data_IF_226269777558
#
_entry.id   IF_226269777558
#
_cell.length_a   1.000
_cell.length_b   1.000
_cell.length_c   1.000
_cell.angle_alpha   90.00
_cell.angle_beta   90.00
_cell.angle_gamma   90.00
#
_symmetry.space_group_name_H-M   'P 1'
#
loop_
_entity.id
_entity.type
_entity.pdbx_description
1 polymer ?
#
# COMPACT_ATOMS: atom_id res chain seq x y z
N UNK A 1 -13.55 -28.56 -18.60
CA UNK A 1 -14.19 -27.35 -16.96
C UNK A 1 -12.69 -26.42 -16.94
N UNK A 2 -13.08 -25.37 -17.13
CA UNK A 2 -11.84 -23.83 -17.19
C UNK A 2 -11.59 -23.95 -16.05
N UNK A 3 -10.61 -24.74 -15.09
CA UNK A 3 -9.87 -24.47 -14.11
C UNK A 3 -9.40 -22.81 -14.16
N UNK A 4 -9.55 -21.38 -14.32
CA UNK A 4 -9.47 -19.98 -14.40
C UNK A 4 -8.72 -20.07 -12.68
N UNK A 5 -7.73 -19.20 -13.38
CA UNK A 5 -6.82 -19.10 -12.02
C UNK A 5 -6.56 -17.37 -11.99
N UNK A 6 -6.83 -16.67 -10.34
CA UNK A 6 -6.98 -15.82 -10.09
C UNK A 6 -5.47 -15.67 -9.13
N UNK A 7 -4.92 -14.70 -9.57
CA UNK A 7 -3.56 -14.82 -8.82
C UNK A 7 -3.14 -12.88 -8.24
N UNK A 8 -2.81 -12.82 -6.84
CA UNK A 8 -3.23 -12.04 -5.68
C UNK A 8 -1.91 -11.90 -5.69
N UNK A 9 -1.34 -10.84 -5.74
CA UNK A 9 0.01 -10.05 -5.74
C UNK A 9 0.35 -9.49 -4.23
N UNK A 10 -0.43 -9.10 -3.93
CA UNK A 10 -0.15 -8.26 -2.36
C UNK A 10 0.44 -8.70 -1.26
N UNK A 11 0.93 -7.86 -0.37
CA UNK A 11 1.21 -8.33 1.21
C UNK A 11 0.52 -9.25 2.07
N UNK A 12 1.05 -10.39 2.41
CA UNK A 12 -0.12 -11.11 2.24
C UNK A 12 -1.09 -11.17 3.69
N UNK A 13 -0.93 -9.62 4.31
CA UNK A 13 -2.24 -9.74 5.01
C UNK A 13 -3.55 -8.90 4.04
N UNK A 14 -2.72 -8.12 3.33
CA UNK A 14 -3.88 -7.36 2.08
C UNK A 14 -4.33 -8.53 1.20
N UNK A 15 -3.81 -9.60 0.62
CA UNK A 15 -4.01 -10.40 0.19
C UNK A 15 -5.19 -11.18 0.28
N UNK A 16 -4.94 -12.32 1.87
CA UNK A 16 -6.14 -12.27 2.40
C UNK A 16 -7.43 -11.76 2.69
N UNK A 17 -7.61 -10.74 2.74
CA UNK A 17 -8.45 -9.35 3.00
C UNK A 17 -8.94 -9.59 1.49
N UNK A 18 -8.57 -9.25 0.16
CA UNK A 18 -8.87 -9.87 -1.03
C UNK A 18 -9.46 -10.59 -1.33
N UNK A 19 -8.67 -11.30 -1.26
CA UNK A 19 -8.92 -12.92 -1.63
C UNK A 19 -10.73 -13.44 -0.54
N UNK A 20 -10.71 -13.32 0.33
CA UNK A 20 -11.82 -13.37 1.29
C UNK A 20 -13.02 -12.91 0.69
N UNK A 21 -12.84 -11.11 -0.02
CA UNK A 21 -14.37 -10.60 -0.69
C UNK A 21 -14.47 -10.95 -1.97
N UNK A 22 -13.29 -11.32 -2.70
CA UNK A 22 -13.52 -11.48 -4.18
C UNK A 22 -14.43 -13.37 -4.04
N UNK A 23 -14.15 -14.20 -2.66
CA UNK A 23 -14.52 -15.33 -2.75
C UNK A 23 -16.32 -15.54 -2.12
N UNK A 24 -16.58 -14.27 -1.35
CA UNK A 24 -17.53 -13.84 -1.60
C UNK A 24 -18.90 -13.47 -1.87
N UNK A 25 -17.70 -12.50 -2.77
CA UNK A 25 -18.77 -11.69 -3.92
C UNK A 25 -18.85 -13.09 -5.14
N UNK A 26 -18.19 -13.58 -4.97
CA UNK A 26 -18.11 -14.93 -6.17
C UNK A 26 -18.94 -15.68 -5.82
N UNK A 27 -19.27 -16.31 -4.69
CA UNK A 27 -20.40 -16.76 -3.59
C UNK A 27 -21.76 -16.24 -4.57
N UNK A 28 -21.75 -15.00 -3.91
CA UNK A 28 -23.03 -14.12 -3.81
C UNK A 28 -23.63 -13.86 -5.55
N UNK A 29 -22.62 -14.21 -6.72
CA UNK A 29 -22.62 -13.70 -7.96
C UNK A 29 -23.35 -15.56 -8.91
N UNK A 30 -23.17 -15.84 -7.80
CA UNK A 30 -23.91 -17.44 -8.06
C UNK A 30 -22.86 -18.58 -8.71
N UNK A 31 -21.95 -18.40 -8.70
CA UNK A 31 -20.26 -19.29 -9.25
C UNK A 31 -20.65 -20.41 -8.11
N UNK A 32 -20.44 -21.67 -9.28
CA UNK A 32 -20.34 -23.01 -8.11
C UNK A 32 -19.25 -23.50 -8.00
N UNK A 33 -18.94 -24.99 -7.76
CA UNK A 33 -18.12 -25.05 -7.47
C UNK A 33 -16.99 -25.66 -8.21
N UNK A 34 -17.87 -25.84 -9.21
CA UNK A 34 -17.65 -26.71 -11.00
C UNK A 34 -17.24 -25.33 -11.32
N UNK A 35 -17.38 -24.06 -11.17
CA UNK A 35 -16.92 -22.75 -11.83
C UNK A 35 -16.08 -21.88 -11.29
N UNK A 36 -16.29 -21.96 -9.92
CA UNK A 36 -14.51 -21.52 -9.25
C UNK A 36 -13.40 -21.45 -9.76
N UNK A 37 -13.06 -19.97 -9.97
CA UNK A 37 -11.35 -20.17 -9.98
C UNK A 37 -11.19 -20.57 -9.04
N UNK A 38 -9.07 -20.54 -9.01
CA UNK A 38 -8.41 -21.12 -8.18
C UNK A 38 -7.88 -19.74 -8.17
N UNK A 39 -7.86 -19.14 -6.38
CA UNK A 39 -7.23 -18.27 -6.02
C UNK A 39 -5.77 -18.17 -5.28
N UNK A 40 -5.06 -17.85 -5.82
CA UNK A 40 -3.56 -18.24 -5.58
C UNK A 40 -3.24 -16.59 -5.18
N UNK A 41 -2.86 -16.41 -3.67
CA UNK A 41 -1.98 -15.57 -3.01
C UNK A 41 -0.33 -15.67 -3.08
N UNK A 42 -0.06 -14.75 -3.82
CA UNK A 42 1.51 -14.65 -4.35
C UNK A 42 2.20 -13.42 -3.90
N UNK A 43 2.30 -13.21 -2.71
CA UNK A 43 2.86 -12.17 -2.27
C UNK A 43 4.13 -11.77 -2.67
N UNK A 44 4.31 -11.04 -3.74
CA UNK A 44 5.79 -10.57 -4.38
C UNK A 44 6.36 -9.75 -3.42
N UNK A 45 5.90 -8.80 -2.63
CA UNK A 45 6.84 -7.71 -1.68
C UNK A 45 6.09 -8.38 0.04
N UNK A 46 7.04 -8.64 0.74
CA UNK A 46 6.94 -8.85 1.99
C UNK A 46 7.53 -7.98 2.66
N UNK A 47 6.17 -6.74 3.54
CA UNK A 47 6.75 -5.69 4.61
C UNK A 47 7.33 -6.03 5.62
N UNK A 48 8.40 -5.73 5.72
CA UNK A 48 9.35 -6.61 6.85
C UNK A 48 9.44 -5.44 7.98
N UNK A 49 8.91 -4.98 9.22
CA UNK A 49 8.72 -4.19 9.89
C UNK A 49 10.34 -3.87 10.40
N UNK A 50 10.71 -2.18 10.81
CA UNK A 50 12.16 -2.39 10.73
C UNK A 50 11.66 -1.67 12.69
N UNK A 51 12.56 -2.32 13.78
CA UNK A 51 12.42 -2.08 14.53
C UNK A 51 12.99 -2.47 16.09
N UNK A 52 13.94 -1.73 16.35
CA UNK A 52 15.39 -2.15 17.18
C UNK A 52 14.92 -1.10 18.92
N UNK A 53 15.67 -1.01 19.66
CA UNK A 53 15.61 0.06 20.64
C UNK A 53 16.36 1.24 20.26
N UNK A 54 17.36 1.24 19.61
CA UNK A 54 17.77 2.32 18.92
C UNK A 54 16.44 3.37 18.01
N UNK A 55 16.04 2.96 17.23
CA UNK A 55 15.25 3.66 15.92
C UNK A 55 13.76 4.05 17.10
N UNK A 56 13.48 3.30 18.38
CA UNK A 56 12.56 3.45 18.98
C UNK A 56 12.77 4.12 19.77
N UNK A 57 14.19 4.70 20.59
CA UNK A 57 14.42 5.76 21.12
C UNK A 57 14.10 7.08 20.24
N UNK A 58 14.51 7.00 19.00
CA UNK A 58 14.87 8.39 18.68
C UNK A 58 13.65 8.90 17.62
N UNK A 59 12.72 7.80 17.71
CA UNK A 59 11.41 8.02 17.31
C UNK A 59 10.68 8.85 18.87
N UNK A 60 10.97 8.45 19.72
CA UNK A 60 10.08 8.61 20.94
C UNK A 60 10.72 9.91 21.30
N UNK A 61 12.07 10.32 20.89
CA UNK A 61 12.69 11.57 21.27
C UNK A 61 12.17 12.59 20.67
N UNK A 62 12.11 12.49 19.10
CA UNK A 62 11.29 13.26 17.84
C UNK A 62 9.69 13.67 18.42
N UNK A 63 9.21 12.80 18.63
CA UNK A 63 7.85 12.87 18.63
C UNK A 63 7.46 14.13 20.00
N UNK A 64 8.14 13.95 21.19
CA UNK A 64 7.92 14.96 22.22
C UNK A 64 8.05 17.04 21.77
N UNK A 65 8.78 16.65 20.61
CA UNK A 65 9.30 18.12 19.92
C UNK A 65 8.27 18.37 18.57
N UNK A 66 7.50 17.24 17.88
CA UNK A 66 7.33 17.37 16.70
C UNK A 66 6.09 18.28 16.73
N UNK A 67 5.81 19.28 15.65
CA UNK A 67 4.87 20.10 15.13
C UNK A 67 3.47 19.42 14.06
N UNK A 68 4.24 18.26 13.76
CA UNK A 68 3.97 17.32 12.19
C UNK A 68 4.12 16.05 12.26
N UNK A 69 3.19 15.09 11.54
CA UNK A 69 3.90 13.85 12.09
C UNK A 69 3.38 13.24 10.46
N UNK A 70 4.02 12.64 9.39
CA UNK A 70 3.31 12.35 8.24
C UNK A 70 4.11 11.01 8.15
N UNK A 71 2.39 10.12 7.70
CA UNK A 71 2.87 8.42 7.15
C UNK A 71 2.81 8.57 5.80
N UNK A 72 3.71 8.15 5.07
CA UNK A 72 3.46 8.27 3.77
C UNK A 72 2.80 7.03 3.27
N UNK A 73 2.39 6.22 3.99
CA UNK A 73 1.58 4.88 3.90
C UNK A 73 0.78 3.87 4.84
N UNK A 74 -0.24 3.68 4.83
CA UNK A 74 -0.60 2.70 5.25
C UNK A 74 0.06 1.64 6.27
N UNK A 75 0.88 1.07 5.99
CA UNK A 75 2.32 0.33 6.46
C UNK A 75 3.24 0.84 7.04
N UNK A 76 3.85 2.45 6.85
CA UNK A 76 4.27 3.08 8.09
C UNK A 76 3.41 3.77 9.10
N UNK A 77 1.88 3.26 8.77
CA UNK A 77 1.26 3.55 10.13
C UNK A 77 1.37 2.48 10.85
N UNK A 78 0.99 1.47 10.48
CA UNK A 78 0.82 0.02 10.98
C UNK A 78 2.38 -0.37 11.68
N UNK A 79 3.76 -0.15 11.24
CA UNK A 79 4.63 -0.52 11.57
C UNK A 79 5.36 0.67 12.80
N UNK A 80 4.87 1.85 12.61
CA UNK A 80 5.20 2.68 13.70
C UNK A 80 4.25 2.41 15.06
N UNK A 81 3.14 2.10 15.14
CA UNK A 81 2.02 2.15 15.74
C UNK A 81 2.31 0.48 16.43
N UNK A 82 3.03 -0.22 16.04
CA UNK A 82 3.90 -1.76 16.56
C UNK A 82 4.81 -1.73 17.12
N UNK A 83 5.80 -0.33 16.53
CA UNK A 83 6.96 -0.39 17.46
C UNK A 83 6.57 0.21 18.61
N UNK A 84 5.86 1.33 19.14
CA UNK A 84 5.92 2.53 20.01
C UNK A 84 4.88 1.45 20.51
N UNK A 85 4.46 0.36 20.39
CA UNK A 85 3.35 0.08 21.72
C UNK A 85 2.52 0.89 22.69
N UNK A 86 2.25 1.95 22.24
CA UNK A 86 1.37 2.82 22.80
C UNK A 86 0.51 3.30 22.08
N UNK A 87 -0.57 4.27 23.28
CA UNK A 87 -1.85 5.10 22.26
C UNK A 87 -0.71 6.67 21.44
N UNK A 88 -1.23 6.72 20.72
CA UNK A 88 -0.24 7.81 19.69
C UNK A 88 -0.52 9.11 20.65
N UNK A 89 -1.60 9.89 21.67
CA UNK A 89 -1.47 10.59 22.72
C UNK A 89 -0.39 10.90 24.05
N UNK A 90 0.00 9.63 23.96
CA UNK A 90 1.00 9.28 24.80
C UNK A 90 2.14 10.22 24.40
N UNK A 91 2.82 10.60 23.34
CA UNK A 91 4.29 10.85 23.06
C UNK A 91 4.24 12.40 23.04
N UNK A 92 3.41 13.24 23.12
CA UNK A 92 3.52 14.85 23.04
C UNK A 92 2.47 15.44 23.87
N UNK A 93 2.55 16.17 24.26
CA UNK A 93 1.84 17.19 25.57
C UNK A 93 0.88 18.18 24.93
N UNK A 94 0.87 18.03 23.68
CA UNK A 94 0.19 18.97 22.40
C UNK A 94 -0.55 17.96 21.36
N UNK A 95 -1.70 18.00 20.80
CA UNK A 95 -2.17 17.60 19.73
C UNK A 95 -1.53 17.76 19.09
N UNK A 96 -0.70 16.48 18.33
CA UNK A 96 0.06 16.47 17.01
C UNK A 96 -0.60 16.17 15.78
N UNK A 97 -0.65 16.70 14.86
CA UNK A 97 -1.47 16.47 13.69
C UNK A 97 -0.86 15.25 12.79
N UNK A 98 -1.33 14.77 12.08
CA UNK A 98 -1.18 14.18 11.15
C UNK A 98 -1.34 14.02 10.08
N UNK A 99 -0.57 13.97 8.74
CA UNK A 99 -0.50 14.07 7.48
C UNK A 99 -0.29 12.77 6.60
N UNK A 100 -1.44 12.25 6.11
CA UNK A 100 -1.43 11.00 5.07
C UNK A 100 -1.81 11.06 3.51
N UNK A 101 -1.47 10.87 2.62
CA UNK A 101 -1.64 10.58 1.70
C UNK A 101 -2.86 9.92 0.96
N UNK A 102 -3.63 9.44 1.67
CA UNK A 102 -5.15 8.61 0.79
C UNK A 102 -5.74 7.53 2.08
N UNK A 103 -7.38 7.62 1.09
CA UNK A 103 -7.92 6.90 1.83
C UNK A 103 -7.23 5.29 2.87
N UNK A 104 -6.54 5.08 2.12
CA UNK A 104 -6.22 3.55 2.74
C UNK A 104 -5.41 3.87 4.10
N UNK A 105 -4.50 5.23 4.10
CA UNK A 105 -4.10 5.13 5.41
C UNK A 105 -4.66 6.36 6.31
N UNK A 106 -5.62 7.09 6.14
CA UNK A 106 -6.86 6.85 6.74
C UNK A 106 -7.71 5.84 7.34
N UNK A 107 -7.84 4.80 6.88
CA UNK A 107 -8.57 3.68 7.25
C UNK A 107 -7.69 2.85 8.50
N UNK A 108 -6.32 3.13 8.18
CA UNK A 108 -4.95 2.68 8.59
C UNK A 108 -4.92 3.05 10.31
N UNK A 109 -5.19 4.90 10.44
CA UNK A 109 -5.36 5.92 11.28
C UNK A 109 -6.33 5.29 12.35
N UNK A 110 -7.88 4.91 11.87
CA UNK A 110 -9.21 4.54 12.54
C UNK A 110 -8.55 3.12 12.94
N UNK A 111 -7.54 2.43 12.66
CA UNK A 111 -7.51 1.49 13.41
C UNK A 111 -6.91 1.33 14.52
N UNK A 112 -6.10 2.04 14.56
CA UNK A 112 -5.27 2.75 15.85
C UNK A 112 -5.92 4.03 16.32
N UNK A 113 -7.41 4.35 16.09
CA UNK A 113 -7.92 4.96 17.10
C UNK A 113 -7.48 6.38 16.97
N UNK A 114 -6.81 6.71 15.58
CA UNK A 114 -6.19 8.40 15.62
C UNK A 114 -7.32 9.22 14.83
N UNK A 115 -7.71 10.56 15.00
CA UNK A 115 -8.61 10.71 14.15
C UNK A 115 -10.07 10.41 14.68
N UNK A 116 -10.47 10.09 15.36
CA UNK A 116 -11.30 9.47 15.66
C UNK A 116 -12.06 10.81 17.08
N UNK A 117 -13.10 10.84 17.19
CA UNK A 117 -13.87 11.60 17.94
C UNK A 117 -13.30 11.28 19.67
N UNK A 118 -13.44 10.05 20.02
CA UNK A 118 -12.64 9.92 21.27
C UNK A 118 -11.08 9.94 21.19
N UNK A 119 -10.75 10.56 19.62
CA UNK A 119 -9.12 10.93 19.61
C UNK A 119 -8.97 11.84 18.72
N UNK A 120 -9.21 13.35 18.73
CA UNK A 120 -9.56 14.30 17.51
C UNK A 120 -8.18 14.65 17.25
N UNK A 121 -7.50 13.95 16.70
CA UNK A 121 -5.90 14.36 15.95
C UNK A 121 -6.59 14.79 15.13
N UNK A 122 -5.92 15.83 14.35
CA UNK A 122 -6.26 16.54 13.05
C UNK A 122 -6.05 16.02 12.32
N UNK A 123 -6.62 15.08 11.03
CA UNK A 123 -5.93 14.62 9.78
C UNK A 123 -6.03 15.33 8.71
N UNK A 124 -4.62 15.28 8.02
CA UNK A 124 -4.30 16.32 6.63
C UNK A 124 -4.28 15.07 5.79
N UNK A 125 -5.29 15.70 4.59
CA UNK A 125 -5.62 14.80 3.83
C UNK A 125 -5.87 15.28 2.48
N UNK A 126 -5.12 15.18 1.00
CA UNK A 126 -5.73 15.42 0.20
C UNK A 126 -7.39 15.14 -0.55
N UNK A 127 -7.85 16.69 -0.63
CA UNK A 127 -9.09 15.95 -1.25
C UNK A 127 -9.69 15.84 -2.50
N UNK A 128 -8.87 15.46 -3.22
CA UNK A 128 -9.15 15.03 -4.53
C UNK A 128 -8.63 13.66 -4.59
N UNK A 129 -9.21 12.74 -4.90
CA UNK A 129 -8.53 11.07 -4.74
C UNK A 129 -7.53 11.23 -5.90
N UNK A 130 -7.67 11.71 -7.00
CA UNK A 130 -6.85 11.87 -7.85
C UNK A 130 -5.22 12.26 -7.74
N UNK A 131 -5.43 12.98 -6.52
CA UNK A 131 -3.57 13.50 -6.07
C UNK A 131 -3.81 12.96 -4.55
N UNK A 132 -3.59 11.49 -4.44
CA UNK A 132 -3.42 10.96 -3.10
C UNK A 132 -1.96 10.57 -3.55
N UNK A 133 -1.26 11.26 -3.08
CA UNK A 133 0.65 11.61 -3.56
C UNK A 133 0.89 12.81 -2.59
N UNK A 134 2.34 12.98 -2.47
CA UNK A 134 3.54 13.61 -1.75
C UNK A 134 2.87 15.28 -2.15
N UNK A 135 2.24 15.48 -3.77
CA UNK A 135 2.12 16.67 -4.17
C UNK A 135 0.95 17.25 -3.57
N UNK A 136 0.14 16.35 -3.88
CA UNK A 136 -1.07 16.30 -3.30
C UNK A 136 -1.32 16.62 -1.71
N UNK A 137 -0.69 16.02 -0.72
CA UNK A 137 -0.34 16.55 0.16
C UNK A 137 0.18 17.65 0.79
N UNK A 138 1.34 17.75 0.25
CA UNK A 138 1.94 18.98 0.01
C UNK A 138 0.89 20.23 0.08
N UNK A 139 0.61 20.54 -0.83
CA UNK A 139 -0.91 21.46 -1.18
C UNK A 139 -1.79 21.91 -0.36
N UNK A 140 -2.26 20.47 0.60
CA UNK A 140 -3.17 20.63 1.67
C UNK A 140 -2.22 21.36 2.70
N UNK A 141 -1.09 20.57 2.96
CA UNK A 141 -0.54 21.73 4.53
C UNK A 141 0.07 23.16 3.82
N UNK A 142 0.19 23.84 2.62
CA UNK A 142 0.26 24.97 2.55
C UNK A 142 -1.06 26.03 2.93
N UNK A 143 -2.31 25.62 2.76
CA UNK A 143 -3.58 25.87 3.29
C UNK A 143 -3.44 26.44 4.98
N UNK A 144 -2.46 25.68 5.41
CA UNK A 144 -2.09 25.68 6.71
C UNK A 144 -1.42 26.61 7.12
N UNK A 145 -0.97 28.00 6.19
CA UNK A 145 -0.37 29.42 6.16
C UNK A 145 0.89 29.22 7.41
N UNK A 146 1.54 28.05 7.85
CA UNK A 146 2.84 28.17 9.14
C UNK A 146 3.95 28.81 8.18
N UNK A 147 4.44 29.18 9.40
CA UNK A 147 5.75 29.46 9.05
C UNK A 147 6.32 28.00 9.33
N UNK A 148 6.94 27.52 8.14
CA UNK A 148 7.92 26.09 8.27
C UNK A 148 9.42 26.40 8.85
N UNK A 149 9.75 27.76 8.79
CA UNK A 149 11.15 27.65 9.35
C UNK A 149 11.27 27.58 10.88
N UNK A 150 10.28 27.38 11.61
CA UNK A 150 10.04 26.78 13.06
C UNK A 150 9.24 25.27 13.28
N UNK A 151 9.35 24.61 12.22
CA UNK A 151 8.45 23.48 12.45
C UNK A 151 9.49 22.20 12.81
N UNK A 152 8.84 21.17 13.57
CA UNK A 152 9.48 20.15 13.56
C UNK A 152 8.84 18.91 12.73
N UNK A 153 8.69 18.39 11.61
CA UNK A 153 8.35 17.69 10.93
C UNK A 153 9.01 16.41 10.90
N UNK A 154 7.97 15.17 10.86
CA UNK A 154 8.77 13.54 11.15
C UNK A 154 7.81 12.90 9.95
N UNK A 155 8.75 12.07 9.38
CA UNK A 155 8.02 11.67 8.21
C UNK A 155 7.80 9.96 8.19
N UNK A 156 7.14 9.13 8.55
CA UNK A 156 7.39 7.61 8.66
C UNK A 156 7.02 7.40 7.30
N UNK A 157 8.60 6.20 7.01
CA UNK A 157 8.08 5.34 5.27
C UNK A 157 8.75 4.04 5.53
N UNK A 158 8.73 3.87 4.14
CA UNK A 158 9.81 2.17 4.01
C UNK A 158 10.82 2.82 3.45
N UNK A 159 11.95 1.78 3.43
CA UNK A 159 13.14 1.46 3.19
C UNK A 159 12.85 2.37 1.55
N UNK A 160 13.58 3.44 0.90
CA UNK A 160 13.96 3.97 -0.21
C UNK A 160 12.54 4.37 -0.62
N UNK A 161 12.50 4.28 -2.19
CA UNK A 161 11.40 5.63 -2.18
C UNK A 161 11.63 7.25 -2.55
N UNK A 162 10.72 8.09 -2.75
CA UNK A 162 11.05 9.52 -3.39
C UNK A 162 11.28 10.19 -1.91
N UNK A 163 12.31 11.02 -1.98
CA UNK A 163 12.65 11.93 -0.94
C UNK A 163 11.52 13.23 -1.37
N UNK A 164 11.23 13.70 -2.39
CA UNK A 164 10.67 14.84 -2.46
C UNK A 164 9.81 15.51 -1.92
N UNK A 165 8.85 15.20 -0.90
CA UNK A 165 8.27 15.48 -0.20
C UNK A 165 9.35 16.18 1.24
N UNK A 166 9.91 15.39 1.42
CA UNK A 166 11.04 15.66 2.67
C UNK A 166 11.73 16.83 1.99
N UNK A 167 12.28 16.76 1.12
CA UNK A 167 13.29 18.30 0.44
C UNK A 167 12.03 19.11 0.04
N UNK A 168 11.05 19.38 -0.18
CA UNK A 168 9.91 20.19 -0.15
C UNK A 168 9.62 20.97 0.86
N UNK A 169 9.35 20.01 1.97
CA UNK A 169 9.28 20.63 3.62
C UNK A 169 10.87 21.08 4.04
N UNK A 170 11.79 20.90 3.95
CA UNK A 170 13.30 21.01 3.99
C UNK A 170 13.25 22.56 3.12
N UNK A 171 13.12 22.73 1.86
CA UNK A 171 13.09 23.91 1.21
C UNK A 171 12.17 25.24 1.69
N UNK A 172 11.30 25.05 2.29
CA UNK A 172 10.02 25.69 2.92
C UNK A 172 10.59 26.42 4.34
N UNK A 173 11.71 25.49 4.84
CA UNK A 173 12.53 25.94 5.94
C UNK A 173 12.29 24.86 7.15
N UNK A 174 11.38 23.67 7.26
CA UNK A 174 11.05 23.27 7.83
C UNK A 174 12.17 22.04 8.43
N UNK A 175 12.36 21.89 9.60
CA UNK A 175 13.30 20.29 10.30
C UNK A 175 12.35 19.51 10.20
N UNK A 176 13.39 18.91 8.82
CA UNK A 176 12.72 17.08 8.68
C UNK A 176 13.75 15.91 9.11
N UNK A 177 12.68 15.32 10.15
CA UNK A 177 13.46 13.66 10.85
C UNK A 177 12.17 12.63 9.71
N UNK A 178 13.35 11.58 8.95
CA UNK A 178 12.71 10.93 7.91
C UNK A 178 12.87 9.28 8.45
N UNK A 179 12.26 8.67 9.00
CA UNK A 179 12.19 7.21 10.19
C UNK A 179 11.75 6.34 8.61
N UNK A 180 12.87 5.10 8.37
CA UNK A 180 12.23 4.19 7.71
C UNK A 180 12.15 2.83 8.60
N UNK A 181 10.74 3.06 8.56
CA UNK A 181 10.02 2.19 9.45
C UNK A 181 9.69 0.54 8.91
N UNK A 182 9.92 0.65 8.05
CA UNK A 182 10.04 -1.38 7.23
C UNK A 182 10.77 -1.11 6.11
N UNK A 183 11.07 -2.38 5.71
CA UNK A 183 11.58 -2.02 4.11
C UNK A 183 10.90 -3.18 3.53
N UNK A 184 10.62 -3.65 1.91
CA UNK A 184 9.97 -4.34 1.47
C UNK A 184 11.16 -5.05 0.70
N UNK A 185 10.90 -6.69 0.96
CA UNK A 185 11.65 -7.69 0.88
C UNK A 185 10.88 -8.38 -0.23
N UNK A 186 11.35 -8.37 -1.33
CA UNK A 186 11.09 -9.14 -2.76
C UNK A 186 10.93 -10.73 -2.41
N UNK A 187 9.96 -11.27 -3.03
CA UNK A 187 9.63 -12.97 -2.75
C UNK A 187 10.87 -13.17 -3.43
N UNK A 188 11.75 -14.18 -2.74
CA UNK A 188 12.58 -14.75 -2.98
C UNK A 188 11.99 -15.91 -4.48
N UNK A 189 12.79 -16.25 -5.35
CA UNK A 189 12.73 -16.77 -6.69
C UNK A 189 12.81 -18.17 -6.54
N UNK A 190 13.62 -18.97 -5.39
CA UNK A 190 13.58 -20.14 -4.89
C UNK A 190 12.48 -20.32 -3.76
N UNK A 191 11.71 -19.55 -3.68
CA UNK A 191 10.69 -20.22 -2.47
C UNK A 191 9.94 -20.98 -3.06
N UNK A 192 9.24 -22.31 -2.79
CA UNK A 192 8.05 -23.14 -3.14
C UNK A 192 6.63 -22.51 -2.90
N UNK A 193 6.42 -20.70 -2.65
CA UNK A 193 5.38 -20.60 -3.66
C UNK A 193 5.05 -20.27 -4.76
N UNK A 194 6.25 -19.77 -5.82
CA UNK A 194 6.37 -20.08 -6.72
C UNK A 194 5.92 -21.97 -7.61
N UNK A 195 5.82 -22.97 -6.97
CA UNK A 195 5.29 -23.83 -7.10
C UNK A 195 4.18 -24.12 -7.63
N UNK A 196 3.06 -23.50 -7.18
CA UNK A 196 1.47 -23.77 -7.71
C UNK A 196 1.48 -22.97 -8.89
N UNK A 197 2.45 -21.42 -9.01
CA UNK A 197 2.68 -20.48 -10.50
C UNK A 197 3.20 -21.46 -11.65
N UNK A 198 4.00 -21.90 -11.05
CA UNK A 198 4.58 -23.01 -12.73
C UNK A 198 3.80 -23.91 -13.09
N UNK A 199 2.67 -24.54 -11.83
CA UNK A 199 1.65 -25.29 -12.77
C UNK A 199 0.36 -25.15 -13.15
N UNK A 200 0.20 -23.48 -13.02
CA UNK A 200 -0.76 -23.21 -13.56
C UNK A 200 -0.80 -22.91 -15.16
N UNK A 201 -1.80 -22.69 -15.92
CA UNK A 201 -2.33 -22.33 -17.28
C UNK A 201 -2.42 -21.04 -16.99
N UNK A 202 -1.15 -20.40 -18.02
CA UNK A 202 -1.22 -18.94 -17.79
C UNK A 202 -2.29 -18.54 -19.06
N UNK A 203 -2.71 -18.74 -19.99
CA UNK A 203 -4.06 -18.62 -20.94
C UNK A 203 -4.92 -18.06 -20.01
N UNK A 204 -5.28 -19.13 -19.13
CA UNK A 204 -6.50 -18.78 -18.38
C UNK A 204 -6.27 -18.31 -16.70
N UNK A 205 -5.09 -17.25 -16.91
CA UNK A 205 -4.81 -17.11 -15.35
C UNK A 205 -5.06 -15.46 -15.85
N UNK A 206 -5.78 -14.85 -14.56
CA UNK A 206 -5.63 -13.19 -14.00
C UNK A 206 -4.77 -12.90 -13.05
N UNK A 207 -4.03 -11.86 -13.52
CA UNK A 207 -2.85 -11.28 -12.30
C UNK A 207 -3.62 -10.22 -11.68
N UNK A 208 -4.30 -9.84 -10.11
CA UNK A 208 -4.38 -8.53 -9.64
C UNK A 208 -3.11 -8.05 -9.45
N UNK A 209 -2.86 -7.01 -10.10
CA UNK A 209 -1.56 -6.24 -9.73
C UNK A 209 -0.97 -4.68 -8.88
N UNK A 210 -1.13 -4.57 -7.70
CA UNK A 210 -1.44 -3.27 -7.22
C UNK A 210 -0.34 -2.74 -6.66
N UNK A 211 1.11 -3.16 -7.47
CA UNK A 211 2.04 -2.13 -7.26
C UNK A 211 3.18 -2.28 -7.81
N UNK A 212 3.75 -0.76 -9.10
CA UNK A 212 4.70 -1.37 -10.00
C UNK A 212 6.09 -1.46 -9.79
N UNK A 213 6.14 -1.89 -8.44
CA UNK A 213 7.70 -1.98 -7.76
C UNK A 213 7.60 -3.46 -7.36
N UNK A 214 6.19 -4.69 -7.41
CA UNK A 214 5.75 -5.66 -7.37
C UNK A 214 6.17 -6.52 -8.65
N UNK A 215 5.50 -5.35 -9.71
CA UNK A 215 5.39 -5.91 -11.36
C UNK A 215 6.93 -6.12 -11.55
N UNK A 216 8.01 -5.05 -11.60
CA UNK A 216 9.38 -5.33 -11.76
C UNK A 216 9.71 -6.42 -10.78
N UNK A 217 9.40 -6.41 -9.60
CA UNK A 217 10.16 -8.02 -9.07
C UNK A 217 9.50 -9.31 -9.88
N UNK A 218 8.35 -9.14 -10.01
CA UNK A 218 7.73 -10.29 -11.18
C UNK A 218 8.83 -10.80 -12.70
N UNK A 219 8.75 -9.60 -13.18
CA UNK A 219 9.55 -9.47 -14.43
C UNK A 219 10.97 -10.24 -14.31
N UNK A 220 11.73 -10.59 -13.05
CA UNK A 220 12.77 -11.09 -12.83
C UNK A 220 12.59 -12.36 -13.01
N UNK A 221 11.39 -13.02 -12.39
CA UNK A 221 10.96 -14.75 -12.87
C UNK A 221 10.86 -15.37 -13.98
N UNK A 222 10.60 -14.73 -15.05
CA UNK A 222 10.83 -15.13 -16.73
C UNK A 222 9.68 -16.40 -17.08
N UNK A 223 8.59 -15.94 -16.77
CA UNK A 223 7.05 -16.51 -16.56
C UNK A 223 6.55 -16.62 -17.85
N UNK A 224 5.96 -17.44 -18.33
CA UNK A 224 5.04 -17.14 -19.69
C UNK A 224 3.98 -16.13 -19.87
N UNK A 225 4.47 -14.66 -18.91
CA UNK A 225 3.48 -13.83 -18.89
C UNK A 225 2.28 -13.04 -20.51
N UNK A 226 3.11 -13.14 -21.38
CA UNK A 226 2.32 -12.84 -22.42
C UNK A 226 1.29 -14.21 -23.15
N UNK A 227 0.99 -15.27 -22.41
CA UNK A 227 -0.37 -15.32 -22.42
C UNK A 227 -1.04 -15.24 -21.02
N UNK A 228 -0.99 -14.22 -20.25
CA UNK A 228 -1.70 -13.81 -19.06
C UNK A 228 -2.28 -12.50 -18.95
N UNK A 229 -3.26 -12.51 -18.59
CA UNK A 229 -4.21 -11.07 -18.34
C UNK A 229 -3.59 -10.21 -16.97
N UNK A 230 -3.84 -9.35 -16.66
CA UNK A 230 -2.95 -8.43 -16.06
C UNK A 230 -4.41 -7.22 -15.58
N UNK A 231 -5.29 -7.12 -14.41
CA UNK A 231 -5.55 -5.86 -13.49
C UNK A 231 -5.08 -5.62 -12.98
N UNK A 232 -4.78 -4.09 -13.33
CA UNK A 232 -3.77 -2.56 -12.37
C UNK A 232 -5.02 -1.36 -11.95
N UNK A 233 -5.24 -1.15 -10.78
CA UNK A 233 -5.84 -0.19 -10.74
C UNK A 233 -5.36 1.19 -11.01
N UNK A 234 -4.53 1.13 -11.33
CA UNK A 234 -3.34 2.59 -12.01
C UNK A 234 -2.40 2.62 -13.16
N UNK A 235 -2.69 3.25 -14.11
CA UNK A 235 -2.00 3.38 -15.26
C UNK A 235 -0.26 3.08 -15.05
N UNK A 236 0.60 3.68 -14.33
CA UNK A 236 1.22 3.29 -13.67
C UNK A 236 1.70 2.28 -13.51
N UNK A 237 0.70 1.18 -13.30
CA UNK A 237 1.00 -0.36 -12.65
C UNK A 237 0.80 -1.41 -14.26
N UNK A 238 -0.28 -0.95 -14.60
CA UNK A 238 -0.32 -1.02 -15.55
C UNK A 238 0.96 -0.97 -17.04
N UNK A 239 1.76 0.30 -17.27
CA UNK A 239 2.66 0.55 -17.83
C UNK A 239 3.88 -0.26 -17.18
N UNK A 240 4.01 -0.78 -16.31
CA UNK A 240 5.03 -1.98 -15.68
C UNK A 240 4.70 -3.51 -16.18
N UNK A 241 3.13 -3.56 -16.23
CA UNK A 241 3.11 -4.66 -16.34
C UNK A 241 3.30 -5.32 -17.81
N UNK A 242 2.66 -4.65 -18.94
CA UNK A 242 3.17 -4.18 -20.27
C UNK A 242 4.73 -4.46 -20.47
N UNK A 243 5.29 -3.64 -19.50
CA UNK A 243 7.12 -3.81 -19.88
C UNK A 243 7.58 -4.97 -19.27
N UNK A 244 6.78 -5.46 -18.68
CA UNK A 244 7.35 -7.02 -18.21
C UNK A 244 6.93 -8.23 -19.18
N UNK A 245 6.19 -7.84 -19.85
CA UNK A 245 5.09 -8.73 -21.42
C UNK A 245 4.06 -9.17 -21.21
N UNK A 246 3.04 -8.93 -19.90
CA UNK A 246 1.82 -9.39 -19.92
C UNK A 246 0.97 -9.06 -21.24
N UNK A 247 0.57 -10.08 -21.53
CA UNK A 247 -0.30 -10.61 -22.80
C UNK A 247 -1.69 -9.33 -23.08
N UNK A 248 -2.33 -9.31 -22.15
CA UNK A 248 -3.29 -8.44 -22.05
C UNK A 248 -3.12 -7.29 -20.55
N UNK A 249 -3.29 -6.37 -20.64
CA UNK A 249 -3.78 -5.26 -19.49
C UNK A 249 -4.67 -4.40 -19.31
N UNK A 250 -5.74 -4.86 -18.40
CA UNK A 250 -6.72 -4.16 -17.75
C UNK A 250 -6.48 -3.08 -16.90
N UNK A 251 -6.66 -1.55 -16.87
CA UNK A 251 -6.87 -0.86 -15.74
C UNK A 251 -8.68 -0.55 -15.42
N UNK A 252 -8.45 -0.66 -13.82
CA UNK A 252 -9.74 0.03 -13.39
C UNK A 252 -9.63 0.90 -12.19
N UNK A 253 -10.67 1.39 -11.67
CA UNK A 253 -10.57 2.05 -10.58
C UNK A 253 -9.93 1.97 -8.92
N UNK A 254 -8.91 2.77 -8.58
CA UNK A 254 -8.55 2.21 -7.25
C UNK A 254 -9.49 1.60 -6.49
N UNK A 255 -9.82 0.34 -5.80
CA UNK A 255 -9.55 0.34 -4.70
C UNK A 255 -10.49 -1.72 -4.66
N UNK A 256 -10.62 -2.61 -3.85
CA UNK A 256 -10.78 -3.86 -3.62
C UNK A 256 -12.14 -4.09 -4.65
N UNK A 257 -13.62 -3.03 -4.56
CA UNK A 257 -14.63 -3.18 -5.15
C UNK A 257 -14.34 -2.95 -6.98
N UNK A 258 -13.19 -2.05 -7.00
CA UNK A 258 -13.61 -2.63 -8.52
C UNK A 258 -12.49 -3.61 -9.07
N UNK A 259 -11.37 -3.75 -8.32
CA UNK A 259 -10.29 -5.16 -8.26
C UNK A 259 -11.75 -6.99 -8.48
N UNK A 260 -12.61 -6.79 -7.99
CA UNK A 260 -13.39 -7.84 -7.85
C UNK A 260 -14.62 -7.08 -8.81
N UNK A 261 -14.98 -6.56 -8.94
CA UNK A 261 -15.52 -6.27 -10.15
C UNK A 261 -15.30 -6.74 -11.97
N UNK A 262 -14.00 -5.94 -11.73
CA UNK A 262 -13.12 -6.60 -12.74
C UNK A 262 -12.87 -8.04 -12.94
N UNK A 263 -12.74 -8.51 -11.91
CA UNK A 263 -12.09 -10.01 -11.94
C UNK A 263 -13.29 -10.95 -12.00
N UNK A 264 -14.92 -10.54 -11.76
CA UNK A 264 -15.65 -11.00 -12.07
C UNK A 264 -16.01 -11.06 -13.50
N UNK A 265 -15.81 -9.32 -14.26
CA UNK A 265 -16.53 -9.82 -15.51
C UNK A 265 -15.05 -10.36 -16.31
N UNK A 266 -14.12 -10.85 -16.03
CA UNK A 266 -13.35 -11.34 -16.40
C UNK A 266 -13.48 -12.78 -16.82
N UNK A 267 -14.11 -13.17 -15.62
CA UNK A 267 -14.48 -14.48 -15.75
C UNK A 267 -15.87 -15.15 -16.00
N UNK A 268 -16.55 -13.97 -16.40
CA UNK A 268 -17.75 -13.81 -17.14
C UNK A 268 -17.58 -14.44 -19.10
N UNK A 269 -16.41 -13.78 -19.57
CA UNK A 269 -16.02 -14.63 -20.80
C UNK A 269 -15.59 -15.67 -20.76
#
# INVERSE_FOLDING_TARGET
MSNKTIVITRPSGQARQLSEALQASLVDSGFTKETFPQIISLPLLTIAPKGDDVLLGQITAALKTADLAIFVSPNAIECTMRLLEQSWQGFSDKPLPVGVMGGSSMAALKNHRIGIESNPTKVILPQNNAQWDSEGLWAELQKLKWDWSNKNVLIFKGEGGRDWLAETLKQAGAQVAAFSVYARVPLDLNSPAWNEIHEMDFAKSLWLLTSSEAVRYLGQAKLPLDLATAICPHHNIADAAEQIGFGEVFTCEPGDEALIAASQAWLSI
#
